data_IF_390496403300
#
_entry.id   IF_390496403300
#
_cell.length_a   1.000
_cell.length_b   1.000
_cell.length_c   1.000
_cell.angle_alpha   90.00
_cell.angle_beta   90.00
_cell.angle_gamma   90.00
#
_symmetry.space_group_name_H-M   'P 1'
#
loop_
_entity.id
_entity.type
_entity.pdbx_description
1 polymer ?
#
# COMPACT_ATOMS: atom_id res chain seq x y z
N UNK A 1 -13.21 -3.00 -16.49
CA UNK A 1 -13.69 -3.64 -15.36
C UNK A 1 -13.18 -5.10 -15.55
N UNK A 2 -12.63 -6.91 -14.94
CA UNK A 2 -12.28 -7.41 -14.77
C UNK A 2 -10.60 -7.33 -14.51
N UNK A 3 -9.73 -8.64 -14.94
CA UNK A 3 -8.53 -8.55 -13.96
C UNK A 3 -7.86 -7.60 -14.29
N UNK A 4 -7.00 -7.08 -13.37
CA UNK A 4 -5.86 -5.67 -13.33
C UNK A 4 -4.94 -6.05 -12.36
N UNK A 5 -3.84 -6.51 -12.71
CA UNK A 5 -2.75 -6.00 -11.31
C UNK A 5 -2.38 -4.97 -10.86
N UNK A 6 -2.19 -5.05 -9.42
CA UNK A 6 -1.55 -3.89 -9.27
C UNK A 6 -0.15 -4.48 -8.49
N UNK A 7 0.04 -3.22 -8.68
CA UNK A 7 2.07 -2.90 -8.52
C UNK A 7 2.48 -2.41 -7.87
N UNK A 8 3.31 -2.81 -6.69
CA UNK A 8 4.00 -1.24 -6.24
C UNK A 8 5.09 -2.11 -5.50
N UNK A 9 5.66 -0.66 -4.55
CA UNK A 9 7.19 -0.80 -3.70
C UNK A 9 6.84 -0.41 -2.34
N UNK A 10 6.89 -1.21 -1.23
CA UNK A 10 7.00 -0.56 0.20
C UNK A 10 8.73 -0.33 0.87
N UNK A 11 8.78 0.05 1.54
CA UNK A 11 10.12 0.30 2.88
C UNK A 11 9.87 0.43 4.27
N UNK A 12 10.54 0.47 4.92
CA UNK A 12 10.92 0.86 5.91
C UNK A 12 12.29 0.95 6.48
N UNK A 13 12.52 2.34 7.44
CA UNK A 13 13.81 2.63 7.97
C UNK A 13 13.62 1.42 9.39
N UNK A 14 12.73 1.04 9.85
CA UNK A 14 13.56 -0.27 10.81
C UNK A 14 12.87 -1.82 10.64
N UNK A 15 12.87 -2.06 9.46
CA UNK A 15 13.02 -3.43 9.36
C UNK A 15 12.40 -4.06 7.58
N UNK A 16 12.11 -4.82 7.41
CA UNK A 16 11.72 -5.68 6.18
C UNK A 16 10.17 -4.85 6.07
N UNK A 17 9.69 -5.22 5.37
CA UNK A 17 8.19 -5.04 5.12
C UNK A 17 7.12 -6.15 5.63
N UNK A 18 6.81 -6.55 6.49
CA UNK A 18 5.93 -7.71 6.86
C UNK A 18 4.69 -8.18 6.16
N UNK A 19 3.76 -6.84 5.64
CA UNK A 19 2.72 -6.88 4.90
C UNK A 19 2.27 -5.10 4.68
N UNK A 20 1.92 -5.92 2.88
CA UNK A 20 1.20 -4.50 2.70
C UNK A 20 -0.47 -5.43 2.12
N UNK A 21 -1.42 -4.20 2.39
CA UNK A 21 -2.83 -4.09 2.36
C UNK A 21 -2.84 -3.23 1.31
N UNK A 22 -3.82 -3.98 0.52
CA UNK A 22 -4.94 -3.27 -0.39
C UNK A 22 -6.48 -3.28 -0.33
N UNK A 23 -6.75 -1.07 -0.21
CA UNK A 23 -8.00 -1.60 -0.51
C UNK A 23 -8.45 -0.85 -1.58
N UNK A 24 -9.99 -1.22 -2.08
CA UNK A 24 -10.55 -0.79 -3.38
C UNK A 24 -11.76 0.25 -2.56
N UNK A 25 -12.08 0.16 -1.85
CA UNK A 25 -13.55 0.78 -0.96
C UNK A 25 -13.29 2.20 -0.40
N UNK A 26 -11.79 3.02 -0.22
CA UNK A 26 -11.92 3.98 0.54
C UNK A 26 -11.36 3.70 2.28
N UNK A 27 -10.63 2.19 2.18
CA UNK A 27 -10.23 1.95 3.06
C UNK A 27 -11.14 1.37 4.21
N UNK A 28 -11.63 0.81 3.94
CA UNK A 28 -13.34 0.52 4.76
C UNK A 28 -13.12 -1.02 4.47
N UNK A 29 -12.76 -1.65 3.78
CA UNK A 29 -11.59 -3.30 3.75
C UNK A 29 -10.67 -3.24 3.19
N UNK A 30 -9.79 -4.50 3.34
CA UNK A 30 -8.63 -4.54 2.98
C UNK A 30 -8.22 -5.83 2.70
N UNK A 31 -7.31 -6.39 2.18
CA UNK A 31 -6.79 -7.75 1.30
C UNK A 31 -5.72 -7.56 1.36
N UNK A 32 -4.52 -8.50 1.64
CA UNK A 32 -3.47 -9.16 1.78
C UNK A 32 -2.78 -8.85 0.18
N UNK A 33 -1.65 -8.10 -0.37
CA UNK A 33 -0.48 -8.05 -1.59
C UNK A 33 0.65 -9.73 -1.06
N UNK A 34 0.25 -10.14 -2.34
CA UNK A 34 1.46 -11.13 -2.15
C UNK A 34 2.90 -9.87 -2.28
N UNK A 35 3.89 -10.17 -1.76
CA UNK A 35 4.94 -9.56 -0.93
C UNK A 35 6.47 -10.77 -2.24
N UNK A 36 6.92 -9.74 -2.70
CA UNK A 36 7.98 -10.30 -3.83
C UNK A 36 9.06 -11.04 -2.14
N UNK A 37 10.12 -12.29 -2.34
CA UNK A 37 11.13 -12.69 -1.27
C UNK A 37 11.97 -11.13 -0.90
N UNK A 38 12.21 -10.95 0.61
CA UNK A 38 12.86 -10.27 0.72
C UNK A 38 14.09 -9.84 0.50
N UNK A 39 13.96 -8.98 0.27
CA UNK A 39 15.79 -8.45 -0.12
C UNK A 39 15.98 -8.83 0.91
N UNK A 40 17.97 -8.92 0.64
CA UNK A 40 19.35 -8.21 1.71
C UNK A 40 19.78 -7.91 2.71
N UNK A 41 18.81 -6.27 2.09
CA UNK A 41 18.86 -5.25 3.07
C UNK A 41 17.72 -4.98 3.81
N UNK A 42 17.70 -5.22 4.56
CA UNK A 42 15.93 -4.77 5.27
C UNK A 42 15.15 -3.59 5.03
N UNK A 43 16.20 -2.31 4.49
CA UNK A 43 16.22 -0.90 4.92
C UNK A 43 15.38 -0.76 2.82
N UNK A 44 15.95 -2.22 1.87
CA UNK A 44 15.79 -2.20 0.99
C UNK A 44 14.12 -2.19 0.63
N UNK A 45 13.39 -1.43 -0.71
CA UNK A 45 12.31 -1.58 -1.45
C UNK A 45 12.03 -3.05 -1.32
N UNK A 46 10.78 -3.80 -0.95
CA UNK A 46 10.53 -4.69 -1.02
C UNK A 46 9.42 -4.42 -2.51
N UNK A 47 9.06 -5.53 -3.64
CA UNK A 47 7.84 -5.52 -4.72
C UNK A 47 7.07 -5.89 -3.75
N UNK A 48 5.81 -5.54 -4.24
CA UNK A 48 4.36 -6.46 -4.15
C UNK A 48 3.60 -6.25 -5.41
N UNK A 49 2.73 -7.53 -5.45
CA UNK A 49 1.71 -7.50 -6.25
C UNK A 49 0.40 -7.65 -5.84
N UNK A 50 -0.98 -7.44 -6.49
CA UNK A 50 -2.15 -7.81 -6.08
C UNK A 50 -3.37 -7.71 -7.36
N UNK A 51 -3.68 -9.39 -7.36
CA UNK A 51 -4.63 -9.09 -8.76
C UNK A 51 -5.98 -8.99 -7.60
N UNK A 52 -6.86 -7.68 -8.50
CA UNK A 52 -7.52 -6.87 -8.56
C UNK A 52 -8.92 -7.32 -9.53
N UNK A 53 -9.75 -8.11 -9.38
CA UNK A 53 -10.56 -7.93 -10.50
C UNK A 53 -11.65 -6.58 -10.18
N UNK A 54 -11.40 -5.67 -10.75
CA UNK A 54 -11.95 -4.27 -11.31
C UNK A 54 -13.21 -4.39 -11.42
N UNK A 55 -14.38 -4.16 -10.96
CA UNK A 55 -15.35 -4.02 -10.49
C UNK A 55 -15.70 -2.88 -11.52
N UNK A 56 -16.85 -2.43 -12.31
CA UNK A 56 -16.92 -1.30 -13.41
C UNK A 56 -17.48 -0.01 -12.19
N UNK A 57 -17.33 1.27 -12.42
CA UNK A 57 -17.54 2.66 -11.45
C UNK A 57 -15.95 2.94 -10.95
N UNK A 58 -16.46 4.15 -10.04
CA UNK A 58 -15.17 4.70 -9.57
C UNK A 58 -14.74 4.24 -8.18
N UNK A 59 -13.75 3.86 -8.01
CA UNK A 59 -12.90 3.41 -7.05
C UNK A 59 -11.89 4.22 -6.19
N UNK A 60 -11.73 4.24 -4.48
CA UNK A 60 -10.46 4.60 -4.32
C UNK A 60 -9.59 3.58 -3.89
N UNK A 61 -8.51 4.13 -4.49
CA UNK A 61 -7.60 2.65 -4.04
C UNK A 61 -6.93 3.21 -2.52
N UNK A 62 -6.65 2.23 -2.03
CA UNK A 62 -5.76 2.54 -0.52
C UNK A 62 -4.54 1.65 -0.86
N UNK A 63 -3.00 1.74 -0.17
CA UNK A 63 -2.37 1.10 -0.09
C UNK A 63 -1.73 1.07 1.45
N UNK A 64 -1.39 0.21 2.15
CA UNK A 64 -0.83 0.61 3.77
C UNK A 64 0.52 -0.59 3.73
N UNK A 65 1.49 0.03 4.06
CA UNK A 65 2.58 -1.04 4.78
C UNK A 65 3.24 -1.27 6.15
N UNK A 66 2.63 -2.60 6.67
CA UNK A 66 3.18 -2.51 7.76
C UNK A 66 4.86 -3.45 7.93
N UNK A 67 5.88 -2.61 8.86
CA UNK A 67 7.07 -3.51 9.00
C UNK A 67 7.15 -4.71 10.06
N UNK A 68 7.97 -5.21 9.74
CA UNK A 68 8.64 -6.23 11.14
C UNK A 68 8.67 -6.44 12.57
N UNK A 69 8.96 -4.45 12.74
CA UNK A 69 8.71 -4.35 14.10
C UNK A 69 7.11 -3.46 14.53
N UNK A 70 6.41 -3.60 13.44
CA UNK A 70 4.89 -3.43 13.67
C UNK A 70 4.19 -1.97 13.16
N UNK A 71 5.23 -1.44 13.26
CA UNK A 71 4.47 -0.21 12.67
C UNK A 71 3.98 0.19 11.11
N UNK A 72 2.68 0.37 11.31
CA UNK A 72 2.03 0.73 10.14
C UNK A 72 2.28 1.93 9.61
N UNK A 73 1.73 2.45 8.19
CA UNK A 73 1.47 3.95 7.71
C UNK A 73 0.23 4.28 8.38
N UNK A 74 0.12 5.76 8.44
CA UNK A 74 -1.00 5.96 8.91
C UNK A 74 -2.14 6.04 8.09
N UNK A 75 -3.41 6.39 7.93
CA UNK A 75 -4.38 6.27 6.97
C UNK A 75 -4.81 8.24 6.50
N UNK A 76 -4.63 8.74 7.67
CA UNK A 76 -4.07 10.41 7.63
C UNK A 76 -3.04 10.90 7.92
N UNK A 77 -2.84 11.98 7.40
CA UNK A 77 -1.18 12.45 7.01
C UNK A 77 -1.10 13.46 8.29
N UNK A 78 0.21 13.32 9.14
CA UNK A 78 0.27 13.90 10.26
C UNK A 78 0.95 15.57 9.80
N UNK A 79 0.17 16.31 9.78
CA UNK A 79 0.28 17.50 9.61
C UNK A 79 1.61 18.03 10.19
N UNK A 80 2.55 18.99 9.50
CA UNK A 80 3.51 20.00 10.54
C UNK A 80 3.97 21.02 9.47
N UNK A 81 4.64 22.02 9.93
CA UNK A 81 4.61 22.89 9.01
C UNK A 81 5.45 23.15 7.85
N UNK A 82 6.28 21.77 7.59
CA UNK A 82 7.45 21.72 6.58
C UNK A 82 6.90 20.88 5.69
N UNK A 83 5.58 19.91 6.10
CA UNK A 83 5.28 19.02 5.30
C UNK A 83 6.19 17.90 5.04
N UNK A 84 7.22 17.43 5.95
CA UNK A 84 8.23 16.40 6.27
C UNK A 84 7.48 14.99 6.18
N UNK A 85 8.38 14.26 6.48
CA UNK A 85 7.84 12.67 6.65
C UNK A 85 6.50 11.90 6.26
N UNK A 86 5.93 12.76 5.68
CA UNK A 86 4.55 12.09 4.99
C UNK A 86 4.87 10.87 4.41
N UNK A 87 4.03 9.71 5.49
CA UNK A 87 3.76 8.44 5.01
C UNK A 87 2.66 7.91 4.80
N UNK A 88 1.64 8.64 5.00
CA UNK A 88 -0.02 8.47 4.88
C UNK A 88 0.17 7.07 3.97
N UNK A 89 -0.71 6.36 4.10
CA UNK A 89 -1.55 5.58 2.89
C UNK A 89 -1.91 6.17 1.99
N UNK A 90 -1.48 5.67 0.58
CA UNK A 90 -1.86 6.19 -0.56
C UNK A 90 -2.56 6.36 -1.13
N UNK A 91 -3.59 7.36 -1.49
CA UNK A 91 -4.30 6.84 -2.04
C UNK A 91 -4.72 7.55 -3.50
N UNK A 92 -4.91 6.48 -4.30
CA UNK A 92 -5.24 7.04 -5.58
C UNK A 92 -7.29 6.31 -6.55
N UNK A 93 -7.29 7.54 -6.61
CA UNK A 93 -9.22 7.36 -7.50
C UNK A 93 -8.54 7.26 -8.83
N UNK A 94 -9.53 6.39 -9.16
CA UNK A 94 -9.58 5.44 -10.54
C UNK A 94 -11.15 5.27 -10.85
N UNK A 95 -11.33 5.30 -12.49
CA UNK A 95 -12.89 5.19 -12.87
C UNK A 95 -12.54 3.76 -13.80
N UNK A 96 -13.27 2.79 -13.65
CA UNK A 96 -13.22 1.47 -14.28
C UNK A 96 -14.48 1.46 -15.11
N UNK A 97 -13.45 1.80 -16.40
CA UNK A 97 -14.84 1.72 -17.81
C UNK A 97 -15.27 0.12 -17.94
#
# INVERSE_FOLDING_TARGET
AGPCELTGRAWSGWGHIARVEISDDGGRSWADADLRPAPAAPSSWRAWSFDWDAARGEHELLVRATDEAGNAQPIAPSWNYGGFMNNMAQRVRVLVR
#
